data_IF_113417248364
#
_entry.id   IF_113417248364
#
_cell.length_a   1.000
_cell.length_b   1.000
_cell.length_c   1.000
_cell.angle_alpha   90.00
_cell.angle_beta   90.00
_cell.angle_gamma   90.00
#
_symmetry.space_group_name_H-M   'P 1'
#
loop_
_entity.id
_entity.type
_entity.pdbx_description
1 polymer ?
#
# COMPACT_ATOMS: atom_id res chain seq x y z
N UNK A 1 53.08 43.98 29.95
CA UNK A 1 51.92 44.38 30.17
C UNK A 1 51.76 45.09 31.65
N UNK A 2 51.79 46.54 31.79
CA UNK A 2 51.78 46.92 33.54
C UNK A 2 50.42 46.10 34.09
N UNK A 3 50.65 46.15 35.41
CA UNK A 3 49.45 45.48 36.37
C UNK A 3 47.93 46.44 36.30
N UNK A 4 48.69 47.81 35.90
CA UNK A 4 47.52 48.99 35.60
C UNK A 4 46.39 48.58 34.53
N UNK A 5 47.22 48.19 33.08
CA UNK A 5 46.18 47.77 32.22
C UNK A 5 45.82 46.52 32.60
N UNK A 6 45.88 45.37 33.01
CA UNK A 6 45.18 44.42 33.25
C UNK A 6 43.84 44.55 34.17
N UNK A 7 44.46 45.27 35.17
CA UNK A 7 42.95 45.75 36.55
C UNK A 7 41.93 46.89 35.57
N UNK A 8 42.30 47.75 34.54
CA UNK A 8 41.64 48.74 33.68
C UNK A 8 40.56 47.56 32.90
N UNK A 9 41.38 46.39 32.25
CA UNK A 9 40.30 45.65 30.88
C UNK A 9 39.54 44.67 31.79
N UNK A 10 40.23 43.91 32.93
CA UNK A 10 38.73 43.75 33.71
C UNK A 10 38.03 44.31 34.21
N UNK A 11 38.57 45.40 34.79
CA UNK A 11 37.10 46.60 35.08
C UNK A 11 35.91 47.03 34.00
N UNK A 12 36.50 46.70 32.43
CA UNK A 12 35.68 47.46 31.62
C UNK A 12 35.02 45.78 30.90
N UNK A 13 35.58 44.97 31.16
CA UNK A 13 34.89 43.54 31.16
C UNK A 13 33.86 42.93 32.13
N UNK A 14 33.87 43.81 33.02
CA UNK A 14 33.00 43.37 34.42
C UNK A 14 31.62 44.09 34.15
N UNK A 15 31.92 45.69 33.79
CA UNK A 15 30.94 46.82 33.35
C UNK A 15 30.49 46.34 31.95
N UNK A 16 30.85 45.85 30.92
CA UNK A 16 30.11 44.85 29.60
C UNK A 16 29.47 43.70 30.29
N UNK A 17 29.65 43.10 30.80
CA UNK A 17 29.20 41.74 31.30
C UNK A 17 27.96 42.94 32.00
N UNK A 18 27.74 43.10 33.16
CA UNK A 18 26.99 43.92 33.84
C UNK A 18 25.50 44.71 33.01
N UNK A 19 26.06 45.72 31.91
CA UNK A 19 25.22 45.94 31.13
C UNK A 19 24.43 44.88 29.96
N UNK A 20 25.31 44.02 29.86
CA UNK A 20 24.48 43.06 28.87
C UNK A 20 23.99 42.23 29.72
N UNK A 21 24.28 41.92 31.16
CA UNK A 21 23.35 41.35 31.90
C UNK A 21 21.97 42.12 32.04
N UNK A 22 21.89 43.45 32.23
CA UNK A 22 20.52 44.49 32.53
C UNK A 22 19.81 44.32 30.90
N UNK A 23 20.77 44.22 29.93
CA UNK A 23 20.16 44.42 28.41
C UNK A 23 19.23 43.47 28.18
N UNK A 24 19.88 42.07 28.07
CA UNK A 24 19.66 40.92 27.62
C UNK A 24 17.95 40.63 28.86
N UNK A 25 17.25 41.43 28.93
CA UNK A 25 16.07 40.67 30.33
C UNK A 25 14.74 41.09 29.83
N UNK A 26 14.86 41.95 28.60
CA UNK A 26 13.60 42.67 27.95
C UNK A 26 13.17 42.09 27.00
N UNK A 27 11.92 41.07 27.12
CA UNK A 27 11.14 40.95 25.83
C UNK A 27 10.45 41.63 25.26
N UNK A 28 10.21 42.14 24.43
CA UNK A 28 8.93 42.56 23.59
C UNK A 28 8.23 41.61 22.81
N UNK A 29 6.63 42.14 23.65
CA UNK A 29 5.17 41.38 22.62
C UNK A 29 5.54 40.98 21.12
N UNK A 30 5.66 40.04 20.17
CA UNK A 30 5.86 39.96 18.68
C UNK A 30 5.13 40.28 18.28
N UNK A 31 3.49 40.83 19.15
CA UNK A 31 2.27 41.07 18.64
C UNK A 31 1.63 42.50 18.42
N UNK A 32 2.40 43.04 19.69
CA UNK A 32 1.98 44.44 19.90
C UNK A 32 2.97 45.20 20.63
N UNK A 33 4.27 44.89 20.00
CA UNK A 33 5.64 45.63 20.77
C UNK A 33 5.82 45.98 21.87
N UNK A 34 5.05 46.04 23.22
CA UNK A 34 5.01 45.91 24.50
C UNK A 34 5.94 45.50 24.85
N UNK A 35 6.21 45.89 26.46
CA UNK A 35 7.76 45.35 27.11
C UNK A 35 7.24 45.06 27.88
N UNK A 36 7.80 43.59 28.26
CA UNK A 36 7.73 42.46 29.23
C UNK A 36 8.67 41.97 30.32
N UNK A 37 8.00 41.32 31.10
CA UNK A 37 9.09 40.85 32.45
C UNK A 37 9.50 39.45 31.31
N UNK A 38 10.95 38.89 31.86
CA UNK A 38 11.70 37.88 31.22
C UNK A 38 11.15 36.73 31.25
N UNK A 39 9.73 36.69 32.69
CA UNK A 39 8.80 35.37 33.34
C UNK A 39 7.51 35.65 32.57
N UNK A 40 6.81 36.76 31.54
CA UNK A 40 5.52 36.95 31.13
C UNK A 40 5.14 35.78 30.27
N UNK A 41 4.04 34.62 31.12
CA UNK A 41 3.30 34.04 29.95
C UNK A 41 2.48 34.49 29.29
N UNK A 42 2.14 35.35 29.54
CA UNK A 42 1.15 36.24 28.47
C UNK A 42 1.36 37.66 28.57
N UNK A 43 1.11 38.28 27.94
CA UNK A 43 0.72 39.73 27.67
C UNK A 43 -0.19 40.16 28.00
N UNK A 44 -0.04 41.32 28.65
CA UNK A 44 -1.32 42.05 29.58
C UNK A 44 -1.88 42.65 28.55
N UNK A 45 -1.34 43.35 27.72
CA UNK A 45 -1.68 44.61 26.82
C UNK A 45 -2.87 43.86 25.63
N UNK A 46 -2.17 42.67 24.98
CA UNK A 46 -2.88 41.87 23.57
C UNK A 46 -3.26 40.27 24.21
N UNK A 47 -3.19 39.94 25.22
CA UNK A 47 -3.62 38.60 25.40
C UNK A 47 -2.79 37.48 25.11
N UNK A 48 -1.55 38.00 24.57
CA UNK A 48 -0.90 36.57 23.79
C UNK A 48 -0.17 35.85 24.69
N UNK A 49 -0.11 34.92 24.97
CA UNK A 49 0.38 33.70 24.97
C UNK A 49 1.70 33.34 24.94
N UNK A 50 2.50 33.96 25.25
CA UNK A 50 4.39 33.56 24.73
C UNK A 50 5.18 32.88 25.43
N UNK A 51 5.67 31.80 25.02
CA UNK A 51 6.49 30.51 25.54
C UNK A 51 5.93 28.85 25.03
N UNK A 52 4.55 29.38 24.12
CA UNK A 52 4.45 28.15 23.56
C UNK A 52 4.65 28.45 22.17
N UNK A 53 6.22 27.41 21.50
CA UNK A 53 5.70 26.73 20.43
C UNK A 53 5.50 26.09 19.94
N UNK A 54 3.57 25.96 19.97
CA UNK A 54 2.67 25.42 19.67
C UNK A 54 3.66 24.74 18.41
N UNK A 55 3.73 23.46 18.27
CA UNK A 55 4.22 22.74 16.86
C UNK A 55 2.80 23.33 15.87
N UNK A 56 3.07 23.07 14.82
CA UNK A 56 2.11 23.23 13.46
C UNK A 56 0.89 22.39 13.43
N UNK A 57 1.06 21.24 14.13
CA UNK A 57 0.05 20.34 15.08
C UNK A 57 -0.69 20.90 16.25
N UNK A 58 -0.19 21.33 16.97
CA UNK A 58 -1.18 21.38 18.11
C UNK A 58 -1.84 23.20 17.69
N UNK A 59 -1.41 24.01 17.13
CA UNK A 59 -2.20 25.30 16.55
C UNK A 59 -3.45 24.61 15.68
N UNK A 60 -3.22 23.54 15.27
CA UNK A 60 -4.58 23.04 14.60
C UNK A 60 -5.71 22.22 15.38
N UNK A 61 -5.63 21.77 16.25
CA UNK A 61 -5.79 21.19 17.47
C UNK A 61 -6.72 22.18 18.31
N UNK A 62 -6.20 23.16 18.26
CA UNK A 62 -7.30 23.99 19.47
C UNK A 62 -8.21 24.47 18.51
N UNK A 63 -8.45 24.74 17.38
CA UNK A 63 -9.60 24.87 16.25
C UNK A 63 -10.42 23.36 16.52
N UNK A 64 -11.16 23.22 16.81
CA UNK A 64 -12.35 22.18 16.87
C UNK A 64 -12.47 21.67 15.33
N UNK A 65 -13.11 20.15 15.41
CA UNK A 65 -13.13 19.57 13.95
C UNK A 65 -14.18 20.29 13.12
N UNK A 66 -13.49 20.52 12.37
CA UNK A 66 -14.18 21.10 11.40
C UNK A 66 -15.82 21.06 10.71
N UNK A 67 -16.84 21.80 10.87
CA UNK A 67 -18.00 21.85 10.45
C UNK A 67 -18.60 21.59 9.03
N UNK A 68 -19.54 21.32 8.93
CA UNK A 68 -20.01 20.94 7.05
C UNK A 68 -21.45 21.32 7.30
N UNK A 69 -21.61 21.84 6.34
CA UNK A 69 -23.19 22.23 5.61
C UNK A 69 -23.62 21.34 5.00
N UNK A 70 -24.64 20.55 5.16
CA UNK A 70 -25.30 19.74 4.20
C UNK A 70 -26.03 20.05 3.32
N UNK A 71 -26.47 21.23 2.92
CA UNK A 71 -27.02 21.87 1.67
C UNK A 71 -25.77 22.16 0.58
N UNK A 72 -24.84 23.16 0.54
CA UNK A 72 -23.88 23.71 -0.18
C UNK A 72 -22.66 22.98 -0.20
N UNK A 73 -22.75 22.04 0.80
CA UNK A 73 -21.12 21.33 0.90
C UNK A 73 -19.91 21.98 1.42
N UNK A 74 -20.01 23.11 1.82
CA UNK A 74 -18.93 24.08 2.07
C UNK A 74 -18.71 23.60 3.78
N UNK A 75 -16.89 23.46 3.76
CA UNK A 75 -16.35 23.55 5.25
C UNK A 75 -16.30 24.54 5.81
N UNK A 76 -16.49 24.73 6.95
CA UNK A 76 -16.37 26.06 7.86
C UNK A 76 -15.44 25.51 8.92
N UNK A 77 -14.91 26.80 9.73
CA UNK A 77 -14.19 26.49 11.11
C UNK A 77 -15.27 26.36 11.94
N UNK A 78 -14.89 25.18 12.91
CA UNK A 78 -15.12 24.84 14.15
C UNK A 78 -16.46 26.18 14.76
N UNK A 79 -15.86 27.32 15.05
CA UNK A 79 -16.61 28.50 15.76
C UNK A 79 -17.46 28.45 14.70
N UNK A 80 -18.23 28.19 13.35
CA UNK A 80 -19.45 28.67 13.18
C UNK A 80 -19.96 27.50 13.05
N UNK A 81 -21.60 27.77 13.52
CA UNK A 81 -22.58 27.09 13.49
C UNK A 81 -24.09 27.30 13.30
N UNK A 82 -23.52 28.30 12.05
CA UNK A 82 -24.69 28.33 11.02
C UNK A 82 -24.39 28.52 9.52
N UNK A 83 -24.62 28.40 8.42
CA UNK A 83 -24.29 27.94 6.92
C UNK A 83 -24.87 29.91 7.11
N UNK A 84 -23.29 31.02 6.18
CA UNK A 84 -24.04 32.32 5.90
C UNK A 84 -25.20 32.31 4.72
N UNK A 85 -24.41 31.03 3.78
CA UNK A 85 -25.73 31.50 2.42
C UNK A 85 -26.41 30.44 2.71
N UNK A 86 -26.78 29.22 3.22
CA UNK A 86 -28.01 28.58 3.50
C UNK A 86 -28.95 28.75 4.71
N UNK A 87 -28.12 29.59 5.72
CA UNK A 87 -28.99 29.34 7.29
C UNK A 87 -28.88 28.34 7.82
N UNK A 88 -28.54 27.12 7.26
CA UNK A 88 -29.29 25.77 7.61
C UNK A 88 -27.30 25.09 8.65
N UNK A 89 -28.45 24.93 10.05
CA UNK A 89 -27.19 24.47 11.42
C UNK A 89 -26.08 23.60 10.91
N UNK A 90 -24.94 24.03 10.88
CA UNK A 90 -23.69 22.96 10.82
C UNK A 90 -23.49 22.00 11.34
N UNK A 91 -23.07 20.63 10.41
CA UNK A 91 -22.77 19.27 11.46
C UNK A 91 -21.23 19.32 11.68
N UNK A 92 -20.78 18.41 13.04
CA UNK A 92 -19.48 18.25 13.55
C UNK A 92 -18.78 17.32 12.59
N UNK A 93 -19.56 16.33 11.79
CA UNK A 93 -19.40 15.24 10.85
C UNK A 93 -19.41 15.52 8.87
N UNK A 94 -18.37 15.61 8.48
CA UNK A 94 -19.21 14.82 7.47
C UNK A 94 -19.80 13.90 7.71
N UNK A 95 -21.29 13.71 7.62
CA UNK A 95 -21.78 12.88 7.13
C UNK A 95 -21.12 12.34 5.94
N UNK A 96 -20.40 11.44 6.40
CA UNK A 96 -19.74 10.41 5.51
C UNK A 96 -20.49 10.43 4.38
N UNK A 97 -20.22 10.98 3.27
CA UNK A 97 -21.03 10.21 1.86
C UNK A 97 -19.47 9.25 2.19
N UNK A 98 -19.98 7.89 2.72
CA UNK A 98 -19.42 6.93 2.69
C UNK A 98 -18.50 7.03 1.01
N UNK A 99 -16.89 6.74 1.41
CA UNK A 99 -16.14 7.32 0.10
C UNK A 99 -17.14 6.85 -1.05
N UNK A 100 -17.77 7.54 -1.84
CA UNK A 100 -18.65 7.12 -2.98
C UNK A 100 -18.48 5.84 -3.27
N UNK A 101 -18.98 4.64 -2.45
CA UNK A 101 -18.38 2.71 -2.57
C UNK A 101 -18.22 2.45 -3.84
N UNK A 102 -16.85 2.61 -4.24
CA UNK A 102 -16.02 2.15 -5.31
C UNK A 102 -16.19 1.29 -4.95
N UNK A 103 -17.26 0.02 -4.79
CA UNK A 103 -17.05 -1.47 -4.62
C UNK A 103 -17.01 -2.00 -3.57
N UNK A 104 -17.92 -2.66 -3.10
CA UNK A 104 -18.44 -3.29 -2.22
C UNK A 104 -17.13 -4.23 -1.98
N UNK A 105 -16.35 -4.00 -0.54
CA UNK A 105 -15.18 -4.69 -0.60
C UNK A 105 -15.85 -6.25 0.12
N UNK A 106 -15.30 -7.37 -0.72
CA UNK A 106 -15.81 -8.13 -0.31
C UNK A 106 -15.47 -8.71 0.86
N UNK A 107 -16.35 -9.13 1.90
CA UNK A 107 -15.86 -9.48 3.22
C UNK A 107 -16.38 -10.93 3.86
N UNK A 108 -15.93 -12.18 2.49
CA UNK A 108 -16.38 -13.33 2.31
C UNK A 108 -15.03 -14.54 2.64
N UNK A 109 -14.73 -15.40 2.83
CA UNK A 109 -14.04 -16.60 2.83
C UNK A 109 -12.83 -16.63 1.57
N UNK A 110 -11.26 -16.39 1.71
CA UNK A 110 -10.78 -16.22 0.17
C UNK A 110 -10.47 -17.87 0.17
N UNK A 111 -10.74 -18.33 -1.67
CA UNK A 111 -10.40 -19.41 -1.53
C UNK A 111 -9.04 -19.56 -3.02
N UNK A 112 -8.26 -20.27 -2.88
CA UNK A 112 -7.24 -20.45 -4.21
C UNK A 112 -7.48 -20.88 -5.04
N UNK A 113 -7.48 -20.19 -6.47
CA UNK A 113 -8.19 -19.81 -7.68
C UNK A 113 -7.05 -21.41 -8.59
N UNK A 114 -5.99 -20.44 -8.55
CA UNK A 114 -4.68 -21.13 -9.18
C UNK A 114 -3.48 -20.87 -8.53
N UNK A 115 -2.02 -21.37 -8.92
CA UNK A 115 -0.89 -20.88 -9.07
C UNK A 115 -0.37 -19.91 -10.36
N UNK A 116 0.61 -18.74 -9.89
CA UNK A 116 0.77 -18.68 -11.63
C UNK A 116 2.58 -18.62 -11.47
N UNK A 117 3.02 -19.29 -12.88
CA UNK A 117 4.18 -19.42 -12.73
C UNK A 117 5.41 -18.23 -13.04
N UNK A 118 4.49 -17.05 -13.96
CA UNK A 118 5.26 -16.01 -13.93
C UNK A 118 4.70 -14.73 -13.25
N UNK A 119 4.97 -13.39 -12.99
CA UNK A 119 4.22 -12.42 -12.98
C UNK A 119 3.67 -11.94 -13.86
N UNK A 120 4.17 -12.31 -15.13
CA UNK A 120 2.93 -11.75 -16.06
C UNK A 120 2.02 -12.66 -16.47
N UNK A 121 2.05 -13.75 -16.30
CA UNK A 121 0.70 -14.99 -16.10
C UNK A 121 0.01 -14.59 -15.18
N UNK A 122 0.85 -14.39 -13.82
CA UNK A 122 -0.14 -13.52 -12.68
C UNK A 122 -1.39 -12.49 -13.41
N UNK A 123 -0.53 -11.46 -14.06
CA UNK A 123 -1.15 -10.05 -14.08
C UNK A 123 -2.35 -10.21 -15.08
N UNK A 124 -1.87 -10.79 -16.30
CA UNK A 124 -2.59 -11.20 -17.28
C UNK A 124 -3.82 -11.91 -16.75
N UNK A 125 -3.60 -13.13 -15.94
CA UNK A 125 -5.05 -13.85 -15.53
C UNK A 125 -5.81 -12.96 -14.38
N UNK A 126 -5.31 -12.06 -13.44
CA UNK A 126 -5.99 -10.81 -12.93
C UNK A 126 -6.98 -9.71 -13.74
N UNK A 127 -6.29 -9.63 -14.63
CA UNK A 127 -7.06 -8.85 -15.66
C UNK A 127 -7.74 -9.43 -16.35
N UNK A 128 -8.09 -10.83 -16.80
CA UNK A 128 -9.30 -11.50 -17.14
C UNK A 128 -9.96 -11.53 -16.70
N UNK A 129 -9.77 -11.86 -14.81
CA UNK A 129 -10.84 -11.74 -14.33
C UNK A 129 -11.42 -10.79 -13.83
N UNK A 130 -10.55 -9.62 -13.71
CA UNK A 130 -11.60 -8.24 -13.59
C UNK A 130 -12.07 -8.09 -14.85
N UNK A 131 -12.00 -8.47 -16.21
CA UNK A 131 -12.65 -7.90 -17.37
C UNK A 131 -14.47 -8.72 -17.24
N UNK A 132 -14.18 -9.91 -16.48
CA UNK A 132 -15.52 -10.76 -16.26
C UNK A 132 -15.74 -10.24 -14.97
N UNK A 133 -15.88 -9.52 -13.62
CA UNK A 133 -16.22 -8.64 -12.97
C UNK A 133 -15.68 -9.69 -11.63
N UNK A 134 -14.60 -10.27 -12.20
CA UNK A 134 -14.41 -11.38 -10.80
C UNK A 134 -12.98 -10.71 -10.13
N UNK A 135 -13.40 -10.43 -8.91
CA UNK A 135 -12.03 -10.01 -7.67
C UNK A 135 -11.32 -10.69 -7.68
N UNK A 136 -9.55 -10.75 -7.86
CA UNK A 136 -8.50 -11.60 -7.81
C UNK A 136 -7.32 -11.06 -6.99
N UNK A 137 -7.19 -11.54 -6.35
CA UNK A 137 -6.00 -10.84 -5.50
C UNK A 137 -4.69 -12.09 -6.02
N UNK A 138 -3.33 -11.91 -6.13
CA UNK A 138 -2.29 -12.07 -5.99
C UNK A 138 -1.85 -12.15 -4.88
N UNK A 139 -1.40 -13.43 -3.97
CA UNK A 139 -0.92 -13.67 -2.67
C UNK A 139 0.79 -14.16 -3.12
N UNK A 140 1.70 -12.85 -3.00
CA UNK A 140 3.08 -13.77 -3.10
C UNK A 140 3.28 -14.23 -1.89
N UNK A 141 3.97 -15.89 -2.39
CA UNK A 141 4.12 -16.88 -1.59
C UNK A 141 5.12 -15.79 -0.84
N UNK A 142 4.98 -15.22 0.68
CA UNK A 142 6.30 -14.79 1.04
C UNK A 142 7.28 -16.41 2.03
N UNK A 143 8.20 -16.64 0.51
CA UNK A 143 9.01 -17.93 1.24
C UNK A 143 10.17 -17.46 1.16
N UNK A 144 10.68 -17.40 2.35
CA UNK A 144 12.25 -17.71 2.70
C UNK A 144 13.34 -17.71 1.26
N UNK A 145 14.32 -17.02 1.24
CA UNK A 145 15.38 -17.50 0.52
C UNK A 145 16.03 -19.17 0.36
N UNK A 146 15.26 -19.76 -0.26
CA UNK A 146 15.59 -21.20 -0.30
C UNK A 146 17.34 -21.34 -0.37
N UNK A 147 17.72 -21.80 0.05
CA UNK A 147 19.35 -22.16 0.44
C UNK A 147 20.08 -22.84 -0.81
N UNK A 148 20.28 -22.73 -1.97
CA UNK A 148 20.71 -22.20 -3.06
C UNK A 148 21.18 -24.00 -3.51
N UNK A 149 21.02 -24.66 -2.72
CA UNK A 149 22.43 -25.84 -2.89
C UNK A 149 21.53 -27.29 -3.56
N UNK A 150 20.67 -27.68 -3.16
CA UNK A 150 20.32 -29.41 -4.01
C UNK A 150 18.75 -29.30 -4.49
N UNK A 151 17.95 -28.47 -4.78
CA UNK A 151 16.78 -28.97 -5.62
C UNK A 151 16.99 -28.47 -7.04
N UNK A 152 16.17 -29.67 -8.24
CA UNK A 152 16.31 -29.63 -9.23
C UNK A 152 15.43 -28.74 -9.68
N UNK A 153 15.16 -26.92 -10.67
CA UNK A 153 14.59 -26.60 -11.62
C UNK A 153 13.11 -26.51 -11.01
N UNK A 154 12.85 -26.08 -9.90
CA UNK A 154 11.34 -25.78 -9.34
C UNK A 154 11.14 -24.47 -9.74
N UNK A 155 10.41 -24.32 -10.79
CA UNK A 155 10.26 -22.91 -11.29
C UNK A 155 9.20 -22.25 -10.15
N UNK A 156 10.00 -21.11 -9.70
CA UNK A 156 9.44 -20.30 -8.46
C UNK A 156 8.47 -19.55 -9.01
N UNK A 157 7.15 -20.19 -9.24
CA UNK A 157 5.84 -19.36 -9.15
C UNK A 157 5.82 -17.96 -8.73
N UNK A 158 5.22 -16.77 -9.12
CA UNK A 158 5.21 -15.59 -9.26
C UNK A 158 3.88 -15.65 -7.68
N UNK A 159 3.08 -16.59 -7.44
CA UNK A 159 2.36 -16.66 -6.13
C UNK A 159 1.26 -17.12 -6.64
N UNK A 160 0.33 -17.35 -5.39
CA UNK A 160 -1.03 -18.02 -5.68
C UNK A 160 -2.46 -17.12 -6.11
N UNK A 161 -2.93 -16.68 -6.94
CA UNK A 161 -4.18 -16.26 -7.13
C UNK A 161 -5.44 -16.59 -6.07
N UNK A 162 -5.87 -15.93 -5.42
CA UNK A 162 -7.11 -15.90 -4.61
C UNK A 162 -8.15 -15.44 -5.38
N UNK A 163 -9.69 -16.09 -4.95
CA UNK A 163 -10.53 -15.63 -5.24
C UNK A 163 -11.66 -15.39 -3.98
N UNK A 164 -12.92 -14.55 -3.95
CA UNK A 164 -13.76 -14.93 -3.12
C UNK A 164 -14.75 -16.52 -3.41
N UNK A 165 -14.86 -16.90 -2.18
CA UNK A 165 -15.43 -18.31 -2.20
C UNK A 165 -17.13 -18.45 -3.39
N UNK A 166 -17.70 -16.95 -3.56
CA UNK A 166 -18.92 -16.82 -4.33
C UNK A 166 -18.58 -17.14 -5.98
N UNK A 167 -17.26 -15.87 -6.05
CA UNK A 167 -17.13 -16.34 -7.64
C UNK A 167 -15.97 -17.02 -7.62
N UNK A 168 -15.40 -18.11 -7.19
CA UNK A 168 -14.59 -19.69 -7.76
C UNK A 168 -15.02 -20.07 -8.40
N UNK A 169 -16.69 -20.39 -8.35
CA UNK A 169 -17.12 -21.06 -9.44
C UNK A 169 -16.72 -20.22 -10.80
N UNK A 170 -17.33 -18.99 -11.24
CA UNK A 170 -17.51 -18.15 -11.76
C UNK A 170 -16.22 -17.94 -12.59
N UNK A 171 -14.82 -17.72 -11.91
CA UNK A 171 -13.56 -17.55 -12.08
C UNK A 171 -13.07 -18.86 -12.67
N UNK A 172 -13.28 -20.06 -11.75
CA UNK A 172 -12.65 -21.64 -13.02
C UNK A 172 -13.59 -21.34 -14.13
N UNK A 173 -14.72 -21.13 -14.63
CA UNK A 173 -15.33 -21.24 -16.09
C UNK A 173 -14.40 -19.82 -16.99
N UNK A 174 -14.47 -18.67 -16.30
CA UNK A 174 -13.60 -17.70 -17.10
C UNK A 174 -12.60 -18.50 -17.49
N UNK A 175 -11.62 -19.29 -16.50
CA UNK A 175 -10.51 -19.38 -16.90
C UNK A 175 -10.66 -20.80 -17.94
N UNK A 176 -11.16 -21.55 -17.48
CA UNK A 176 -11.56 -22.38 -18.72
C UNK A 176 -11.63 -22.31 -20.16
N UNK A 177 -12.28 -21.16 -20.16
CA UNK A 177 -12.75 -20.69 -21.36
C UNK A 177 -11.55 -19.78 -21.89
N UNK A 178 -10.75 -19.18 -21.52
CA UNK A 178 -9.46 -18.62 -21.75
C UNK A 178 -8.81 -19.85 -22.06
N UNK A 179 -8.38 -20.87 -21.65
CA UNK A 179 -7.75 -21.82 -21.62
C UNK A 179 -7.90 -22.39 -23.07
N UNK A 180 -8.97 -22.41 -23.26
CA UNK A 180 -9.64 -23.63 -24.16
C UNK A 180 -9.24 -22.39 -25.47
N UNK A 181 -9.31 -21.04 -25.48
CA UNK A 181 -9.12 -20.02 -26.78
C UNK A 181 -7.37 -20.22 -26.66
N UNK A 182 -6.47 -20.35 -25.66
CA UNK A 182 -5.26 -20.39 -25.89
C UNK A 182 -4.82 -21.62 -26.66
N UNK A 183 -5.85 -22.95 -26.44
CA UNK A 183 -5.54 -24.07 -27.30
C UNK A 183 -5.62 -24.16 -28.81
N UNK A 184 -6.04 -22.74 -29.23
CA UNK A 184 -6.49 -23.04 -30.61
C UNK A 184 -5.47 -22.63 -31.90
N UNK A 185 -4.33 -22.54 -31.17
CA UNK A 185 -2.75 -22.72 -32.13
C UNK A 185 -1.98 -23.27 -31.16
N UNK A 186 -2.12 -24.41 -31.18
CA UNK A 186 -0.83 -24.93 -31.03
C UNK A 186 -1.35 -26.78 -31.28
N UNK A 187 -1.41 -26.79 -31.90
CA UNK A 187 -1.01 -28.31 -32.86
C UNK A 187 0.57 -28.51 -32.81
N UNK A 188 0.62 -28.37 -31.91
CA UNK A 188 2.33 -29.40 -31.92
C UNK A 188 2.24 -30.50 -31.89
N UNK A 189 2.77 -31.17 -33.22
CA UNK A 189 2.34 -32.67 -33.28
C UNK A 189 3.55 -33.61 -32.27
N UNK A 190 2.14 -34.54 -32.02
CA UNK A 190 2.70 -35.98 -31.50
C UNK A 190 1.87 -36.96 -31.99
N UNK A 191 1.27 -36.55 -33.26
CA UNK A 191 1.35 -37.82 -33.73
C UNK A 191 2.63 -39.20 -33.84
N UNK A 192 3.37 -39.52 -32.98
CA UNK A 192 3.47 -40.53 -32.80
C UNK A 192 2.63 -41.49 -33.20
N UNK A 193 2.04 -42.69 -34.01
CA UNK A 193 1.31 -43.40 -34.27
C UNK A 193 1.54 -44.43 -33.05
N UNK A 194 0.59 -44.41 -32.10
CA UNK A 194 0.76 -45.13 -31.07
C UNK A 194 0.08 -46.33 -30.98
N UNK A 195 0.81 -47.56 -31.62
CA UNK A 195 0.23 -48.68 -31.96
C UNK A 195 0.26 -49.74 -30.76
N UNK A 196 -1.07 -50.59 -31.34
CA UNK A 196 -1.23 -51.82 -29.78
C UNK A 196 -0.82 -53.08 -30.14
N UNK A 197 -0.32 -53.42 -29.41
CA UNK A 197 0.69 -54.70 -29.66
C UNK A 197 -0.83 -56.05 -30.00
N UNK A 198 -0.53 -56.67 -31.15
CA UNK A 198 -2.14 -57.72 -31.17
C UNK A 198 -2.25 -58.85 -30.31
N UNK A 199 -0.96 -59.39 -29.90
CA UNK A 199 -1.07 -60.27 -29.10
C UNK A 199 -1.47 -60.24 -27.69
N UNK A 200 -0.88 -58.60 -26.86
CA UNK A 200 -1.53 -58.29 -25.76
C UNK A 200 -2.34 -57.14 -25.41
N UNK A 201 -2.62 -56.30 -26.37
CA UNK A 201 -3.21 -55.03 -26.45
C UNK A 201 -2.18 -53.80 -25.66
N UNK A 202 -1.16 -54.13 -24.78
CA UNK A 202 -0.17 -52.98 -24.71
C UNK A 202 -0.21 -52.04 -25.87
N UNK A 203 0.03 -50.82 -25.38
CA UNK A 203 0.22 -49.75 -25.92
C UNK A 203 2.53 -49.80 -25.93
N UNK A 204 2.57 -49.67 -27.37
CA UNK A 204 3.73 -49.88 -27.65
C UNK A 204 4.09 -48.87 -28.95
N UNK A 205 5.48 -47.94 -28.50
CA UNK A 205 6.18 -47.38 -28.94
C UNK A 205 6.20 -47.26 -30.58
N UNK A 206 6.54 -46.21 -31.60
CA UNK A 206 6.92 -46.79 -32.97
C UNK A 206 8.55 -47.05 -32.97
N UNK A 207 9.46 -47.47 -32.17
CA UNK A 207 10.85 -47.65 -32.47
C UNK A 207 11.16 -49.11 -32.08
N UNK A 208 9.94 -49.42 -31.34
CA UNK A 208 10.21 -50.63 -30.66
C UNK A 208 10.57 -52.48 -31.16
N UNK A 209 11.33 -52.67 -31.31
CA UNK A 209 11.53 -53.87 -32.03
C UNK A 209 10.77 -55.24 -31.88
N UNK A 210 10.49 -55.17 -30.54
CA UNK A 210 9.48 -56.42 -29.17
C UNK A 210 8.82 -55.21 -28.42
N UNK A 211 7.39 -56.11 -27.82
CA UNK A 211 6.66 -55.57 -27.24
C UNK A 211 6.93 -55.53 -25.69
N UNK A 212 7.16 -54.80 -24.93
CA UNK A 212 7.44 -54.35 -23.37
C UNK A 212 7.38 -55.63 -22.82
N UNK A 213 5.60 -55.81 -22.88
CA UNK A 213 4.86 -56.77 -22.41
C UNK A 213 4.78 -58.37 -22.38
N UNK A 214 4.42 -58.64 -23.50
CA UNK A 214 4.56 -59.93 -23.67
C UNK A 214 5.65 -60.54 -24.74
N UNK A 215 6.62 -59.69 -25.11
CA UNK A 215 7.86 -60.22 -25.56
C UNK A 215 7.84 -60.58 -27.11
N UNK A 216 6.55 -60.45 -27.61
CA UNK A 216 6.37 -60.18 -29.09
C UNK A 216 7.23 -59.71 -30.11
N UNK A 217 8.09 -60.57 -30.83
CA UNK A 217 9.07 -59.25 -32.22
C UNK A 217 8.03 -58.97 -32.99
N UNK A 218 8.39 -57.93 -33.85
CA UNK A 218 7.75 -57.35 -35.05
C UNK A 218 8.18 -57.62 -35.99
N UNK A 219 7.32 -57.87 -37.52
CA UNK A 219 8.26 -58.39 -38.42
C UNK A 219 8.12 -56.79 -38.86
N UNK A 220 9.39 -57.12 -39.17
CA UNK A 220 9.67 -55.43 -40.20
C UNK A 220 9.60 -55.80 -41.82
N UNK A 221 8.43 -55.58 -42.05
CA UNK A 221 7.94 -55.30 -43.39
C UNK A 221 8.77 -54.51 -44.55
N UNK A 222 9.77 -55.34 -45.04
CA UNK A 222 10.72 -54.81 -45.86
C UNK A 222 10.21 -54.19 -47.07
#
# INVERSE_FOLDING_TARGET
MSPLHLVLILALALVVVVVILLVAGRQRCPRCDASLSRSARQCPHCGQVLGLVQSPLEARQAQGPPRYCPECKGEFRSDVVVCPDCSVVLQDHLLAQEPAEDQPGYRGPLKMLCSASTPEEADFLISVLAEQDVRAVLMEDERTPVDYLHAPLVTVGAGQIIVGEMDLARAKEVLASVEAEANVSHECSEEGDQWTCEVCGAEVGPTAAACPRCGAEFEEDE
#
